data_IF_545178777345
#
_entry.id   IF_545178777345
#
_cell.length_a   1.000
_cell.length_b   1.000
_cell.length_c   1.000
_cell.angle_alpha   90.00
_cell.angle_beta   90.00
_cell.angle_gamma   90.00
#
_symmetry.space_group_name_H-M   'P 1'
#
loop_
_entity.id
_entity.type
_entity.pdbx_description
1 polymer ?
#
# COMPACT_ATOMS: atom_id res chain seq x y z
N UNK A 1 33.27 14.01 -18.53
CA UNK A 1 32.40 13.31 -18.91
C UNK A 1 30.65 13.25 -18.11
N UNK A 2 30.41 13.94 -19.62
CA UNK A 2 28.56 14.80 -19.10
C UNK A 2 27.80 13.64 -19.01
N UNK A 3 27.21 13.86 -17.90
CA UNK A 3 25.58 12.42 -17.47
C UNK A 3 24.56 12.98 -18.88
N UNK A 4 24.23 12.21 -18.99
CA UNK A 4 23.02 12.62 -20.22
C UNK A 4 22.17 13.61 -19.46
N UNK A 5 21.33 14.30 -20.03
CA UNK A 5 20.25 15.27 -19.31
C UNK A 5 19.13 14.55 -20.03
N UNK A 6 18.36 14.19 -18.67
CA UNK A 6 17.15 13.54 -18.45
C UNK A 6 16.29 14.85 -19.07
N UNK A 7 15.77 14.46 -20.22
CA UNK A 7 14.54 15.00 -20.80
C UNK A 7 13.38 15.59 -19.31
N UNK A 8 12.78 16.30 -19.13
CA UNK A 8 12.17 16.58 -17.99
C UNK A 8 10.80 16.08 -19.48
N UNK A 9 9.89 14.93 -18.68
CA UNK A 9 8.77 14.29 -19.26
C UNK A 9 7.89 15.28 -18.90
N UNK A 10 7.80 16.14 -19.67
CA UNK A 10 5.89 16.73 -19.82
C UNK A 10 4.94 15.94 -19.40
N UNK A 11 4.22 16.09 -18.41
CA UNK A 11 3.84 15.86 -17.75
C UNK A 11 2.61 15.42 -18.68
N UNK A 12 2.32 14.27 -19.84
CA UNK A 12 1.05 13.69 -20.16
C UNK A 12 0.80 12.81 -19.26
N UNK A 13 -0.46 12.96 -18.00
CA UNK A 13 -1.00 11.61 -17.60
C UNK A 13 -1.28 10.86 -18.27
N UNK A 14 -1.59 9.89 -17.82
CA UNK A 14 -2.55 8.93 -18.73
C UNK A 14 -4.07 9.29 -18.93
N UNK A 15 -4.70 9.03 -20.31
CA UNK A 15 -5.86 9.23 -20.93
C UNK A 15 -6.35 8.91 -20.03
N UNK A 16 -7.05 9.64 -18.75
CA UNK A 16 -8.18 8.44 -18.08
C UNK A 16 -9.47 9.43 -17.84
N UNK A 17 -10.72 8.85 -18.61
CA UNK A 17 -11.55 9.37 -18.58
C UNK A 17 -12.70 8.98 -17.85
N UNK A 18 -12.79 9.86 -16.57
CA UNK A 18 -13.68 9.58 -15.46
C UNK A 18 -15.31 9.33 -15.92
N UNK A 19 -16.38 8.03 -15.93
CA UNK A 19 -17.58 8.14 -16.68
C UNK A 19 -18.61 8.54 -15.81
N UNK A 20 -18.41 8.34 -14.78
CA UNK A 20 -18.90 8.47 -13.41
C UNK A 20 -18.46 8.64 -12.00
N UNK A 21 -18.88 9.64 -11.15
CA UNK A 21 -18.50 9.48 -9.65
C UNK A 21 -19.82 9.95 -9.21
N UNK A 22 -19.82 8.62 -8.06
CA UNK A 22 -21.25 9.07 -7.00
C UNK A 22 -20.55 8.63 -5.73
N UNK A 23 -21.56 8.89 -5.10
CA UNK A 23 -21.36 8.46 -3.23
C UNK A 23 -22.62 7.43 -3.06
N UNK A 24 -22.09 6.21 -2.16
CA UNK A 24 -23.01 4.90 -1.56
C UNK A 24 -22.72 4.76 -0.57
N UNK A 25 -24.48 5.32 -0.17
CA UNK A 25 -24.59 5.05 1.31
C UNK A 25 -25.12 3.30 1.55
N UNK A 26 -24.79 3.11 3.14
CA UNK A 26 -24.97 1.70 3.52
C UNK A 26 -26.51 1.92 3.87
N UNK A 27 -26.76 0.60 3.11
CA UNK A 27 -29.06 0.45 3.08
C UNK A 27 -29.51 0.29 4.27
N UNK A 28 -28.52 -0.21 5.41
CA UNK A 28 -29.10 -0.78 6.93
C UNK A 28 -29.66 0.81 7.22
N UNK A 29 -31.13 1.37 7.45
CA UNK A 29 -31.53 2.17 8.38
C UNK A 29 -31.54 2.07 9.62
N UNK A 30 -31.33 0.86 10.30
CA UNK A 30 -30.62 0.73 11.44
C UNK A 30 -29.86 0.98 12.23
N UNK A 31 -28.63 1.35 11.36
CA UNK A 31 -27.50 2.08 12.09
C UNK A 31 -27.01 3.40 12.52
N UNK A 32 -27.56 3.51 13.68
CA UNK A 32 -27.09 4.73 14.00
C UNK A 32 -25.75 6.02 13.70
N UNK A 33 -26.13 6.84 13.02
CA UNK A 33 -24.93 7.86 12.98
C UNK A 33 -24.32 8.16 14.46
N UNK A 34 -23.01 7.83 14.38
CA UNK A 34 -22.39 8.21 15.63
C UNK A 34 -21.35 8.85 15.36
N UNK A 35 -19.97 9.53 15.94
CA UNK A 35 -18.55 9.89 15.61
C UNK A 35 -17.79 8.61 16.37
N UNK A 36 -16.47 8.30 15.99
CA UNK A 36 -15.46 7.62 16.37
C UNK A 36 -14.26 8.43 16.36
N UNK A 37 -14.11 8.39 17.78
CA UNK A 37 -12.56 8.46 17.85
C UNK A 37 -11.23 7.70 16.94
N UNK A 38 -10.19 7.99 17.01
CA UNK A 38 -9.47 7.68 16.08
C UNK A 38 -8.37 7.05 17.10
N UNK A 39 -7.72 5.92 17.59
CA UNK A 39 -7.10 5.82 17.96
C UNK A 39 -5.52 6.22 18.41
N UNK A 40 -4.65 5.43 18.86
CA UNK A 40 -3.10 6.76 18.92
C UNK A 40 -2.19 5.87 17.64
N UNK A 41 -2.79 4.86 17.07
CA UNK A 41 -2.33 3.83 15.98
C UNK A 41 -2.59 4.54 14.91
N UNK A 42 -4.05 5.24 15.02
CA UNK A 42 -4.93 6.29 13.87
C UNK A 42 -3.88 7.35 13.62
N UNK A 43 -3.56 8.03 14.56
CA UNK A 43 -2.69 9.46 14.69
C UNK A 43 -1.45 8.62 13.97
N UNK A 44 -0.85 7.27 14.18
CA UNK A 44 0.61 6.79 13.58
C UNK A 44 0.14 6.78 12.40
N UNK A 45 0.66 7.64 11.74
CA UNK A 45 1.05 7.34 10.20
C UNK A 45 0.82 9.14 9.24
N UNK A 46 1.90 8.93 8.56
CA UNK A 46 1.67 10.17 7.05
C UNK A 46 0.65 10.09 7.32
N UNK A 47 -0.05 11.42 7.07
CA UNK A 47 -1.71 11.48 6.56
C UNK A 47 -1.88 11.27 5.04
N UNK A 48 -1.33 10.17 4.30
CA UNK A 48 -1.48 10.01 3.11
C UNK A 48 -2.07 8.64 2.54
N UNK A 49 -2.82 9.15 1.49
CA UNK A 49 -3.51 8.43 1.36
C UNK A 49 -3.24 6.98 0.44
N UNK A 50 -3.67 5.50 1.24
CA UNK A 50 -3.00 4.18 0.59
C UNK A 50 -4.29 4.01 -0.30
N UNK A 51 -4.05 3.18 -1.60
CA UNK A 51 -4.42 2.78 -1.95
C UNK A 51 -4.01 1.01 -2.02
N UNK A 52 -5.07 -0.03 -2.04
CA UNK A 52 -4.98 -1.34 -2.64
C UNK A 52 -5.24 -1.70 -3.90
N UNK A 53 -4.41 -1.61 -5.01
CA UNK A 53 -4.13 -1.87 -6.63
C UNK A 53 -4.41 -3.23 -7.12
N UNK A 54 -5.90 -3.68 -7.33
CA UNK A 54 -5.86 -4.74 -7.92
C UNK A 54 -5.81 -4.54 -9.38
N UNK A 55 -5.62 -5.69 -10.37
CA UNK A 55 -4.83 -5.38 -11.77
C UNK A 55 -5.42 -6.47 -12.54
N UNK A 56 -6.60 -6.84 -13.28
CA UNK A 56 -6.72 -7.72 -14.31
C UNK A 56 -6.43 -7.75 -15.40
N UNK A 57 -6.37 -9.21 -16.20
CA UNK A 57 -6.31 -9.34 -17.52
C UNK A 57 -7.54 -9.42 -18.15
N UNK A 58 -7.42 -9.36 -19.48
CA UNK A 58 -8.58 -9.11 -19.85
C UNK A 58 -9.95 -10.74 -19.27
N UNK A 59 -11.26 -10.53 -18.58
CA UNK A 59 -11.41 -11.50 -18.13
C UNK A 59 -12.01 -12.52 -19.19
N UNK A 60 -12.12 -13.72 -18.37
CA UNK A 60 -12.73 -15.24 -19.80
C UNK A 60 -13.80 -14.81 -20.36
N UNK A 61 -13.89 -15.10 -21.78
CA UNK A 61 -15.06 -14.86 -22.01
C UNK A 61 -16.57 -15.64 -21.61
N UNK A 62 -17.39 -15.05 -20.72
CA UNK A 62 -18.29 -14.99 -20.68
C UNK A 62 -18.21 -14.97 -19.11
N UNK A 63 -17.42 -14.50 -18.02
CA UNK A 63 -17.05 -13.96 -16.73
C UNK A 63 -17.75 -12.36 -16.61
N UNK A 64 -18.61 -11.78 -17.79
CA UNK A 64 -18.67 -10.58 -17.88
C UNK A 64 -17.88 -9.82 -18.13
N UNK A 65 -18.93 -8.67 -18.34
CA UNK A 65 -17.67 -7.40 -19.00
C UNK A 65 -17.89 -6.48 -17.93
N UNK A 66 -17.26 -5.29 -18.18
CA UNK A 66 -16.64 -4.42 -17.08
C UNK A 66 -18.03 -3.75 -16.89
N UNK A 67 -19.09 -3.40 -17.49
CA UNK A 67 -20.42 -2.98 -17.34
C UNK A 67 -21.31 -4.32 -16.22
N UNK A 68 -20.92 -5.53 -16.46
CA UNK A 68 -21.23 -6.31 -15.08
C UNK A 68 -20.43 -6.52 -14.04
N UNK A 69 -19.20 -5.92 -13.90
CA UNK A 69 -18.77 -5.64 -12.82
C UNK A 69 -18.79 -4.10 -12.29
N UNK A 70 -19.36 -3.30 -12.80
CA UNK A 70 -19.89 -2.05 -12.34
C UNK A 70 -21.22 -2.37 -12.07
N UNK A 71 -22.15 -2.68 -12.54
CA UNK A 71 -23.25 -3.58 -11.68
C UNK A 71 -23.06 -4.16 -10.63
N UNK A 72 -22.44 -5.26 -10.42
CA UNK A 72 -22.19 -5.75 -9.28
C UNK A 72 -21.65 -4.72 -7.81
N UNK A 73 -20.24 -4.51 -8.26
CA UNK A 73 -20.45 -3.52 -7.25
C UNK A 73 -21.70 -2.49 -6.64
N UNK A 74 -22.04 -1.42 -7.85
CA UNK A 74 -23.47 -0.83 -7.77
C UNK A 74 -24.33 -1.61 -7.10
N UNK A 75 -24.50 -3.13 -6.86
CA UNK A 75 -25.78 -3.50 -6.25
C UNK A 75 -25.23 -3.91 -4.71
N UNK A 76 -23.71 -4.53 -4.52
CA UNK A 76 -23.53 -5.21 -3.28
C UNK A 76 -22.64 -3.95 -2.85
N UNK A 77 -22.46 -3.36 -2.78
CA UNK A 77 -21.54 -1.89 -1.75
C UNK A 77 -22.43 -1.20 -1.03
N UNK A 78 -23.87 -1.16 -0.90
CA UNK A 78 -24.89 -0.51 -0.18
C UNK A 78 -24.51 -1.84 1.27
N UNK A 79 -24.61 -3.44 1.04
CA UNK A 79 -24.98 -4.45 1.89
C UNK A 79 -23.64 -4.37 2.56
N UNK A 80 -22.55 -4.41 1.74
CA UNK A 80 -21.00 -4.44 1.91
C UNK A 80 -20.74 -3.19 3.66
N UNK A 81 -21.27 -2.14 3.20
CA UNK A 81 -21.16 -0.97 3.53
C UNK A 81 -21.93 -1.17 5.21
N UNK A 82 -23.30 -2.05 5.41
CA UNK A 82 -23.70 -1.74 6.24
C UNK A 82 -22.77 -2.71 7.82
N UNK A 83 -21.77 -3.30 7.07
CA UNK A 83 -20.45 -4.10 8.01
C UNK A 83 -19.60 -3.22 8.07
N UNK A 84 -19.50 -2.29 7.27
CA UNK A 84 -18.12 -1.43 7.40
C UNK A 84 -18.60 0.12 7.36
N UNK A 85 -19.63 0.55 8.15
CA UNK A 85 -20.33 1.60 8.12
C UNK A 85 -19.28 2.93 8.16
N UNK A 86 -18.11 2.84 9.37
CA UNK A 86 -17.36 3.98 9.33
C UNK A 86 -17.08 4.56 8.06
N UNK A 87 -16.66 3.38 6.90
CA UNK A 87 -16.18 3.56 5.61
C UNK A 87 -17.07 4.92 4.91
N UNK A 88 -18.80 4.66 5.13
CA UNK A 88 -19.82 5.50 4.87
C UNK A 88 -19.58 7.01 5.44
N UNK A 89 -18.79 7.20 6.29
CA UNK A 89 -18.46 8.52 6.83
C UNK A 89 -17.75 9.63 6.24
N UNK A 90 -17.11 10.34 7.03
CA UNK A 90 -16.19 11.46 6.74
C UNK A 90 -14.99 11.92 7.73
N UNK A 91 -13.60 12.20 7.38
CA UNK A 91 -12.90 12.56 8.55
C UNK A 91 -12.83 14.00 9.25
N UNK A 92 -12.55 14.08 9.83
CA UNK A 92 -12.99 15.69 10.14
C UNK A 92 -12.39 15.51 11.22
N UNK A 93 -11.63 16.95 11.55
CA UNK A 93 -10.72 17.65 12.39
C UNK A 93 -10.95 18.06 13.62
N UNK A 94 -11.59 17.63 14.79
CA UNK A 94 -12.47 18.50 15.69
C UNK A 94 -11.43 19.84 16.02
N UNK A 95 -12.42 20.85 15.49
CA UNK A 95 -11.38 22.54 15.74
C UNK A 95 -11.33 22.69 17.33
N UNK A 96 -11.38 22.28 18.08
CA UNK A 96 -10.92 22.26 19.47
C UNK A 96 -10.27 21.58 20.42
N UNK A 97 -9.57 20.32 19.77
CA UNK A 97 -8.70 19.29 20.19
C UNK A 97 -7.85 19.45 18.93
N UNK A 98 -8.06 19.22 17.29
CA UNK A 98 -6.74 20.05 16.09
C UNK A 98 -6.78 17.81 16.14
N UNK A 99 -7.57 17.02 16.41
CA UNK A 99 -7.49 15.64 16.46
C UNK A 99 -8.59 15.26 15.43
N UNK A 100 -8.10 14.33 14.24
CA UNK A 100 -9.04 13.84 13.64
C UNK A 100 -9.97 12.77 14.24
N UNK A 101 -11.31 13.06 13.60
CA UNK A 101 -12.25 12.27 13.88
C UNK A 101 -13.21 12.01 12.87
N UNK A 102 -13.98 10.37 13.11
CA UNK A 102 -14.89 9.75 11.99
C UNK A 102 -16.22 9.98 12.12
N UNK A 103 -16.82 10.79 11.57
CA UNK A 103 -18.08 11.24 11.52
C UNK A 103 -18.99 9.94 10.88
N UNK A 104 -19.44 9.21 11.43
CA UNK A 104 -20.48 8.20 10.32
C UNK A 104 -21.67 8.07 10.45
N UNK A 105 -22.06 9.04 9.73
CA UNK A 105 -23.03 9.76 9.30
C UNK A 105 -23.70 9.35 7.93
N UNK A 106 -23.21 8.09 7.33
CA UNK A 106 -23.84 7.57 6.14
C UNK A 106 -24.08 8.78 5.39
N UNK A 107 -22.70 9.46 5.02
CA UNK A 107 -22.83 10.85 3.75
C UNK A 107 -22.54 9.96 2.42
N UNK A 108 -21.75 8.50 2.54
CA UNK A 108 -21.77 7.30 1.34
C UNK A 108 -20.47 8.01 1.14
N UNK A 109 -19.34 6.30 0.80
CA UNK A 109 -18.09 5.97 0.16
C UNK A 109 -18.07 6.38 -1.68
N UNK A 110 -17.39 6.76 -2.14
CA UNK A 110 -17.12 7.07 -3.38
C UNK A 110 -16.87 5.92 -4.39
N UNK A 111 -17.92 5.52 -5.33
CA UNK A 111 -17.45 4.92 -6.30
C UNK A 111 -17.41 5.13 -7.55
N UNK A 112 -16.28 5.17 -8.16
CA UNK A 112 -15.11 6.39 -9.54
C UNK A 112 -15.64 5.23 -10.74
N UNK A 113 -16.31 5.33 -11.93
CA UNK A 113 -16.24 4.28 -13.04
C UNK A 113 -15.51 5.15 -13.82
N UNK A 114 -14.29 4.65 -14.38
CA UNK A 114 -12.97 5.60 -15.23
C UNK A 114 -12.99 4.56 -16.74
N UNK A 115 -12.41 4.96 -17.60
CA UNK A 115 -11.54 4.54 -18.77
C UNK A 115 -10.45 5.26 -19.06
N UNK A 116 -9.17 4.29 -18.75
CA UNK A 116 -7.90 4.57 -19.39
C UNK A 116 -7.87 4.14 -20.71
N UNK A 117 -7.56 5.21 -21.76
CA UNK A 117 -7.59 5.54 -22.73
C UNK A 117 -5.83 4.43 -23.62
N UNK A 118 -5.34 3.67 -22.90
CA UNK A 118 -4.14 2.65 -23.15
C UNK A 118 -4.37 1.13 -22.88
N UNK A 119 -3.32 0.34 -23.30
CA UNK A 119 -3.39 -1.12 -23.03
C UNK A 119 -2.42 -1.20 -21.60
N UNK A 120 -2.66 -1.86 -21.11
CA UNK A 120 -2.11 -2.40 -19.82
C UNK A 120 -0.64 -3.27 -20.08
N UNK A 121 -0.52 -3.55 -21.29
CA UNK A 121 0.97 -3.70 -21.85
C UNK A 121 1.81 -2.83 -22.13
N UNK A 122 1.19 -1.67 -22.81
CA UNK A 122 2.05 -0.64 -22.80
C UNK A 122 2.40 0.36 -21.93
N UNK A 123 2.07 -0.08 -19.99
CA UNK A 123 2.84 0.65 -19.08
C UNK A 123 3.80 -0.39 -18.95
N UNK A 124 4.97 0.55 -18.19
CA UNK A 124 6.18 0.01 -17.93
C UNK A 124 5.84 -0.65 -16.20
N UNK A 125 5.59 -1.51 -16.75
CA UNK A 125 5.69 -2.29 -14.73
C UNK A 125 6.73 -2.17 -13.95
N UNK A 126 7.88 -2.07 -14.71
CA UNK A 126 9.36 -2.51 -13.17
C UNK A 126 9.24 -0.78 -12.67
N UNK A 127 8.56 0.27 -13.50
CA UNK A 127 8.54 1.64 -13.00
C UNK A 127 6.89 1.95 -12.20
N UNK A 128 6.66 2.28 -11.17
CA UNK A 128 5.30 2.47 -10.02
C UNK A 128 4.73 3.86 -10.88
N UNK A 129 5.61 4.65 -11.04
CA UNK A 129 5.65 6.02 -11.43
C UNK A 129 4.83 5.86 -13.31
N UNK A 130 5.59 5.09 -13.73
CA UNK A 130 5.28 4.89 -15.25
C UNK A 130 3.96 3.73 -14.91
N UNK A 131 2.99 2.89 -14.04
CA UNK A 131 1.95 2.25 -14.73
C UNK A 131 1.24 2.14 -13.17
N UNK A 132 2.00 1.53 -11.92
CA UNK A 132 0.28 1.81 -10.87
C UNK A 132 0.28 3.09 -10.63
N UNK A 133 1.06 3.55 -10.43
CA UNK A 133 0.67 5.06 -9.83
C UNK A 133 -0.20 6.08 -10.91
N UNK A 134 -0.16 5.54 -11.66
CA UNK A 134 -0.74 6.39 -13.45
C UNK A 134 -2.06 6.40 -13.74
N UNK A 135 -2.66 4.86 -12.92
CA UNK A 135 -3.88 4.27 -12.79
C UNK A 135 -4.73 4.69 -12.10
N UNK A 136 -4.65 5.93 -11.22
CA UNK A 136 -5.24 6.19 -9.76
C UNK A 136 -5.47 7.53 -10.20
N UNK A 137 -7.02 7.52 -9.70
CA UNK A 137 -7.87 9.03 -10.04
C UNK A 137 -8.02 9.61 -8.70
N UNK A 138 -7.50 10.97 -8.32
CA UNK A 138 -7.72 11.53 -7.45
C UNK A 138 -9.32 12.03 -6.78
N UNK A 139 -9.17 11.72 -5.56
CA UNK A 139 -10.57 11.62 -4.27
C UNK A 139 -10.38 12.46 -3.29
N UNK A 140 -11.65 13.05 -2.41
CA UNK A 140 -11.07 13.94 -1.68
C UNK A 140 -10.38 13.43 -0.80
N UNK A 141 -9.87 14.25 0.68
CA UNK A 141 -9.22 13.99 1.61
C UNK A 141 -10.04 13.19 3.06
N UNK A 142 -11.56 13.87 2.73
CA UNK A 142 -12.65 13.65 3.85
C UNK A 142 -12.85 12.74 3.47
N UNK A 143 -12.56 11.80 2.32
CA UNK A 143 -12.99 10.28 2.56
C UNK A 143 -12.75 9.31 3.02
N UNK A 144 -13.34 8.49 3.60
CA UNK A 144 -12.68 7.47 4.66
C UNK A 144 -12.73 6.25 3.15
N UNK A 145 -13.05 6.04 2.13
CA UNK A 145 -13.30 5.10 1.40
C UNK A 145 -13.77 5.86 -0.07
N UNK A 146 -12.55 5.05 -1.15
CA UNK A 146 -13.00 5.76 -2.24
C UNK A 146 -12.60 3.91 -2.87
N UNK A 147 -13.83 3.67 -4.38
CA UNK A 147 -13.31 2.30 -4.81
C UNK A 147 -13.77 2.56 -5.94
N UNK A 148 -12.34 2.74 -7.15
CA UNK A 148 -12.28 2.83 -8.21
C UNK A 148 -12.27 1.92 -9.37
N UNK A 149 -13.25 1.84 -10.21
CA UNK A 149 -13.26 0.63 -11.49
C UNK A 149 -12.91 1.23 -12.34
N UNK A 150 -11.80 0.74 -12.93
CA UNK A 150 -11.53 1.30 -14.23
C UNK A 150 -11.00 -0.15 -15.60
N UNK A 151 -11.15 0.37 -16.14
CA UNK A 151 -11.25 -0.37 -17.47
C UNK A 151 -9.79 0.22 -18.91
N UNK A 152 -9.57 -0.38 -19.36
CA UNK A 152 -8.24 -0.62 -20.01
C UNK A 152 -8.76 -0.89 -21.79
N UNK A 153 -8.07 -0.04 -22.84
CA UNK A 153 -8.16 -0.70 -24.11
C UNK A 153 -7.97 -1.70 -24.55
N UNK A 154 -7.48 -2.81 -24.03
CA UNK A 154 -7.15 -4.52 -24.33
C UNK A 154 -8.37 -4.71 -23.68
N UNK A 155 -8.88 -4.60 -22.80
CA UNK A 155 -10.44 -5.51 -22.06
C UNK A 155 -10.13 -5.59 -20.81
N UNK A 156 -8.88 -5.61 -19.84
CA UNK A 156 -8.20 -5.85 -18.83
C UNK A 156 -9.36 -4.23 -18.20
N UNK A 157 -9.10 -4.33 -16.87
CA UNK A 157 -9.52 -3.72 -15.47
C UNK A 157 -8.51 -3.76 -14.03
N UNK A 158 -8.70 -2.89 -13.52
CA UNK A 158 -8.38 -2.17 -12.52
C UNK A 158 -9.61 -1.90 -11.25
N UNK A 159 -9.43 -2.67 -10.12
CA UNK A 159 -10.17 -2.14 -8.81
C UNK A 159 -9.08 -1.73 -7.89
N UNK A 160 -9.22 -0.39 -7.53
CA UNK A 160 -8.85 0.28 -6.77
C UNK A 160 -9.51 0.51 -5.37
N UNK A 161 -9.13 -0.51 -4.26
CA UNK A 161 -9.93 0.36 -2.98
C UNK A 161 -8.93 1.61 -2.26
N UNK A 162 -9.63 2.35 -1.94
CA UNK A 162 -8.61 3.53 -1.40
C UNK A 162 -9.17 4.40 -0.16
N UNK A 163 -8.32 4.14 0.98
CA UNK A 163 -8.35 4.55 1.95
C UNK A 163 -8.40 6.29 2.10
N UNK A 164 -8.96 6.88 3.24
CA UNK A 164 -8.46 7.60 3.62
C UNK A 164 -7.44 8.07 4.90
N UNK A 165 -7.45 9.04 4.83
CA UNK A 165 -5.96 9.58 5.52
C UNK A 165 -5.70 9.14 6.85
N UNK A 166 -6.83 8.59 7.81
CA UNK A 166 -6.50 8.16 9.20
C UNK A 166 -6.12 6.19 8.67
N UNK A 167 -4.68 6.27 9.24
CA UNK A 167 -4.37 4.75 9.10
C UNK A 167 -4.13 4.32 7.20
N UNK A 168 -2.79 3.85 7.33
CA UNK A 168 -2.58 3.29 5.49
C UNK A 168 -2.94 1.57 5.22
N UNK A 169 -3.93 1.51 6.38
CA UNK A 169 -4.73 0.07 6.30
C UNK A 169 -6.03 0.13 6.06
N UNK A 170 -6.81 1.23 6.24
CA UNK A 170 -7.98 1.47 7.02
C UNK A 170 -8.03 1.53 8.57
N UNK A 171 -9.65 1.97 8.87
CA UNK A 171 -9.91 1.28 10.29
C UNK A 171 -9.80 0.25 10.36
N UNK A 172 -8.84 -0.30 11.25
CA UNK A 172 -8.81 -1.70 12.06
C UNK A 172 -9.88 -1.92 12.63
N UNK A 173 -10.82 -2.67 11.53
CA UNK A 173 -12.27 -3.11 12.13
C UNK A 173 -12.31 -4.24 13.40
N UNK A 174 -11.28 -5.05 13.59
CA UNK A 174 -11.08 -6.07 14.38
C UNK A 174 -10.07 -5.16 15.43
N UNK A 175 -10.92 -4.66 16.52
CA UNK A 175 -10.36 -3.97 17.53
C UNK A 175 -10.05 -5.11 18.49
N UNK A 176 -10.49 -6.29 18.34
CA UNK A 176 -10.12 -7.51 19.53
C UNK A 176 -8.62 -7.78 19.56
N UNK A 177 -8.14 -7.74 18.40
CA UNK A 177 -6.49 -7.75 18.04
C UNK A 177 -5.68 -6.64 18.70
N UNK A 178 -6.14 -5.63 18.51
CA UNK A 178 -5.51 -4.24 18.79
C UNK A 178 -6.02 -4.16 20.62
N UNK A 179 -6.62 -4.60 21.16
CA UNK A 179 -7.37 -4.13 22.30
C UNK A 179 -6.48 -3.96 23.61
N UNK A 180 -5.44 -4.46 23.14
CA UNK A 180 -4.65 -4.77 24.38
C UNK A 180 -3.42 -4.07 24.50
N UNK A 181 -3.10 -3.60 22.83
CA UNK A 181 -2.20 -2.32 22.53
C UNK A 181 -2.85 -1.09 22.35
N UNK A 182 -3.96 -1.08 22.27
CA UNK A 182 -4.77 0.52 21.69
C UNK A 182 -4.94 1.04 23.01
N UNK A 183 -4.46 0.90 24.51
CA UNK A 183 -4.76 1.67 25.25
C UNK A 183 -3.58 1.64 25.94
N UNK A 184 -3.25 2.82 26.64
CA UNK A 184 -1.72 3.43 27.41
C UNK A 184 -1.99 2.73 28.67
N UNK A 185 -0.87 2.35 29.32
CA UNK A 185 -0.93 2.14 30.58
C UNK A 185 -1.04 3.34 31.66
N UNK A 186 -1.41 3.35 32.82
CA UNK A 186 -1.98 4.05 34.11
C UNK A 186 -0.70 3.66 34.96
N UNK A 187 0.17 4.55 35.04
CA UNK A 187 1.24 5.26 34.42
C UNK A 187 1.40 5.23 33.03
N UNK A 188 1.50 6.03 31.91
CA UNK A 188 2.54 5.47 30.80
C UNK A 188 3.68 5.28 31.23
N UNK A 189 4.33 4.32 30.64
CA UNK A 189 5.71 3.97 30.95
C UNK A 189 6.49 3.53 29.33
N UNK A 190 8.07 4.15 29.08
CA UNK A 190 8.57 3.93 27.91
C UNK A 190 9.94 4.19 28.19
N UNK A 191 10.49 3.78 27.37
CA UNK A 191 12.40 3.66 27.28
C UNK A 191 12.54 4.39 26.80
N UNK A 192 14.05 4.91 26.94
CA UNK A 192 15.02 5.82 26.21
C UNK A 192 15.22 5.64 24.67
N UNK A 193 15.31 4.29 24.48
CA UNK A 193 15.08 4.10 22.98
C UNK A 193 14.24 4.07 22.21
N UNK A 194 13.16 3.88 23.25
CA UNK A 194 11.61 4.24 22.44
C UNK A 194 11.29 5.60 22.35
N UNK A 195 11.38 6.49 22.87
CA UNK A 195 11.71 7.81 23.10
C UNK A 195 12.81 8.39 21.90
N UNK A 196 13.58 7.45 21.40
CA UNK A 196 14.36 8.18 20.51
C UNK A 196 13.79 7.90 19.33
N UNK A 197 13.09 6.37 18.71
CA UNK A 197 12.56 6.24 17.61
C UNK A 197 11.36 7.68 16.76
N UNK A 198 10.66 8.44 17.69
CA UNK A 198 9.95 9.19 17.05
C UNK A 198 10.34 10.76 17.55
N UNK A 199 9.91 11.25 16.91
CA UNK A 199 9.81 12.67 17.43
C UNK A 199 8.57 13.12 16.05
N UNK A 200 8.37 14.38 17.04
CA UNK A 200 7.25 15.47 16.74
C UNK A 200 7.64 15.53 15.27
N UNK A 201 5.98 15.29 14.51
CA UNK A 201 5.69 16.06 12.85
C UNK A 201 5.18 16.80 12.57
N UNK A 202 6.20 17.65 11.75
CA UNK A 202 5.98 19.05 11.47
C UNK A 202 6.33 19.08 10.05
N UNK A 203 5.10 19.70 9.19
CA UNK A 203 5.09 19.74 7.89
C UNK A 203 6.46 20.50 7.59
N UNK A 204 6.83 21.59 8.02
CA UNK A 204 8.22 22.34 7.67
C UNK A 204 9.45 21.59 7.71
N UNK A 205 9.56 20.59 8.58
CA UNK A 205 10.62 19.57 8.36
C UNK A 205 10.40 17.91 7.46
N UNK A 206 9.42 18.27 6.50
CA UNK A 206 9.47 17.50 5.44
C UNK A 206 10.69 17.96 4.26
N UNK A 207 11.24 16.85 4.03
CA UNK A 207 12.57 17.11 2.76
C UNK A 207 11.60 17.74 1.35
N UNK A 208 11.59 18.83 1.23
CA UNK A 208 11.72 19.08 0.16
C UNK A 208 11.19 18.20 -1.13
N UNK A 209 9.98 18.14 -1.79
CA UNK A 209 9.33 17.01 -2.36
C UNK A 209 10.62 16.70 -3.60
N UNK A 210 10.91 17.95 -4.21
CA UNK A 210 12.05 18.16 -5.22
C UNK A 210 13.67 17.21 -5.00
N UNK A 211 14.24 17.91 -3.59
CA UNK A 211 15.40 16.81 -3.39
C UNK A 211 14.89 15.39 -2.41
N UNK A 212 13.68 14.89 -2.51
CA UNK A 212 13.51 13.49 -2.03
C UNK A 212 12.83 12.92 -3.68
N UNK A 213 12.36 13.73 -4.60
CA UNK A 213 12.30 12.28 -5.73
C UNK A 213 13.32 12.83 -6.37
N UNK A 214 14.59 13.28 -6.25
CA UNK A 214 15.69 13.25 -6.38
C UNK A 214 16.45 11.74 -6.24
N UNK A 215 15.99 11.91 -4.89
CA UNK A 215 17.27 10.88 -3.79
C UNK A 215 16.53 9.66 -4.43
N UNK A 216 15.43 9.01 -4.42
CA UNK A 216 14.68 8.02 -4.15
C UNK A 216 14.14 7.44 -5.65
N UNK A 217 14.13 6.31 -5.83
CA UNK A 217 13.42 6.04 -7.33
C UNK A 217 12.22 5.00 -6.70
N UNK A 218 11.49 4.51 -7.42
CA UNK A 218 10.15 3.65 -7.75
C UNK A 218 10.72 2.51 -8.35
N UNK A 219 10.54 0.95 -8.22
CA UNK A 219 10.56 -0.31 -8.68
C UNK A 219 10.20 -1.23 -8.04
N UNK A 220 9.64 -1.66 -9.13
CA UNK A 220 8.77 -2.87 -9.02
C UNK A 220 9.50 -4.08 -9.37
N UNK A 221 9.31 -5.44 -8.82
CA UNK A 221 10.07 -6.69 -8.55
C UNK A 221 9.15 -7.81 -8.85
N UNK A 222 9.54 -8.78 -8.90
CA UNK A 222 8.94 -9.96 -8.73
C UNK A 222 9.96 -10.78 -7.92
N UNK A 223 10.32 -11.55 -7.46
CA UNK A 223 10.93 -12.96 -6.70
C UNK A 223 9.87 -13.66 -6.78
N UNK A 224 10.76 -14.98 -7.15
CA UNK A 224 10.24 -16.13 -7.44
C UNK A 224 10.29 -17.47 -6.40
N UNK A 225 9.69 -18.05 -6.07
CA UNK A 225 9.24 -18.83 -5.15
C UNK A 225 10.79 -19.67 -4.94
N UNK A 226 11.22 -20.00 -5.81
CA UNK A 226 13.04 -21.05 -6.06
C UNK A 226 13.63 -19.74 -4.72
N UNK A 227 13.83 -18.68 -5.35
CA UNK A 227 14.41 -17.71 -4.73
C UNK A 227 14.90 -17.58 -3.44
N UNK A 228 13.32 -17.42 -3.16
CA UNK A 228 12.42 -17.42 -1.72
C UNK A 228 13.26 -18.67 -0.88
N UNK A 229 12.82 -19.58 -1.67
CA UNK A 229 13.61 -20.87 -1.21
C UNK A 229 14.69 -21.07 -0.47
N UNK A 230 15.55 -20.60 -1.70
CA UNK A 230 17.06 -20.83 -1.77
C UNK A 230 17.23 -19.32 -0.75
N UNK A 231 17.18 -18.47 -0.74
CA UNK A 231 17.37 -17.61 0.78
C UNK A 231 16.90 -18.13 2.36
N UNK A 232 16.25 -18.86 1.94
CA UNK A 232 15.67 -19.49 3.24
C UNK A 232 16.67 -20.60 3.82
N UNK A 233 17.17 -21.23 2.98
CA UNK A 233 18.39 -22.58 2.90
C UNK A 233 19.13 -21.88 3.33
N UNK A 234 19.81 -20.30 3.02
CA UNK A 234 21.32 -20.18 3.17
C UNK A 234 20.88 -19.22 4.61
N UNK A 235 19.47 -18.68 4.98
CA UNK A 235 19.59 -17.93 6.58
C UNK A 235 19.18 -19.17 7.39
N UNK A 236 19.27 -20.17 7.03
CA UNK A 236 19.21 -21.02 8.10
C UNK A 236 20.28 -21.95 8.89
N UNK A 237 20.39 -21.31 9.97
CA UNK A 237 21.83 -21.81 10.38
C UNK A 237 21.55 -23.40 11.07
N UNK A 238 22.53 -24.18 11.28
CA UNK A 238 22.46 -25.65 11.78
C UNK A 238 22.25 -25.32 13.34
N UNK A 239 21.26 -26.18 13.64
CA UNK A 239 20.93 -26.44 15.07
C UNK A 239 20.41 -25.25 15.78
N UNK A 240 19.51 -24.24 14.72
CA UNK A 240 18.20 -23.43 15.10
C UNK A 240 17.16 -23.39 14.70
N UNK A 241 15.86 -22.97 14.99
CA UNK A 241 14.66 -23.09 14.04
C UNK A 241 15.08 -22.63 12.39
N UNK A 242 14.00 -22.93 11.37
CA UNK A 242 14.23 -22.53 9.69
C UNK A 242 13.70 -21.62 10.15
N UNK A 243 14.75 -20.30 8.85
CA UNK A 243 14.03 -19.05 8.98
C UNK A 243 13.07 -18.80 7.78
N UNK A 244 12.00 -18.11 8.61
CA UNK A 244 10.46 -17.73 7.72
C UNK A 244 11.46 -17.32 6.09
N UNK A 245 9.83 -17.07 5.24
CA UNK A 245 10.24 -16.53 4.13
C UNK A 245 10.48 -14.81 4.21
N UNK A 246 10.10 -14.36 5.60
CA UNK A 246 10.34 -12.83 6.04
C UNK A 246 11.52 -13.03 6.33
N UNK A 247 12.35 -13.50 7.05
CA UNK A 247 13.59 -13.44 7.94
C UNK A 247 14.58 -13.20 6.28
N UNK A 248 14.24 -14.27 5.81
CA UNK A 248 15.55 -14.56 4.65
C UNK A 248 15.49 -13.31 3.78
N UNK A 249 14.54 -13.02 3.15
CA UNK A 249 14.57 -12.04 1.99
C UNK A 249 15.36 -10.65 2.81
N UNK A 250 14.68 -10.32 4.29
CA UNK A 250 15.00 -9.31 5.28
C UNK A 250 16.51 -9.37 5.47
N UNK A 251 17.14 -10.74 5.93
CA UNK A 251 18.37 -10.43 5.60
C UNK A 251 19.33 -10.45 4.69
N UNK A 252 18.97 -10.95 3.59
CA UNK A 252 19.28 -10.27 2.45
C UNK A 252 19.36 -8.60 1.60
N UNK A 253 18.58 -8.24 2.41
CA UNK A 253 18.55 -6.87 1.66
C UNK A 253 18.90 -5.81 2.70
N UNK A 254 19.10 -6.52 4.08
CA UNK A 254 19.84 -6.37 5.62
C UNK A 254 20.68 -6.71 5.81
N UNK A 255 22.41 -7.08 5.59
CA UNK A 255 23.29 -8.04 6.06
C UNK A 255 23.53 -8.18 7.39
N UNK A 256 22.67 -7.05 8.33
CA UNK A 256 22.70 -7.10 9.40
C UNK A 256 21.06 -6.83 9.94
N UNK A 257 20.43 -7.42 9.80
CA UNK A 257 19.32 -7.46 11.22
C UNK A 257 19.96 -7.56 12.43
N UNK A 258 20.26 -6.87 13.70
CA UNK A 258 20.04 -7.34 14.66
C UNK A 258 18.91 -7.93 14.88
N UNK A 259 18.27 -8.97 14.71
CA UNK A 259 16.89 -9.96 15.30
C UNK A 259 17.87 -10.08 16.61
N UNK A 260 17.63 -9.06 17.92
CA UNK A 260 17.23 -9.15 18.88
C UNK A 260 15.73 -9.80 19.14
N UNK A 261 14.93 -10.42 19.63
CA UNK A 261 13.81 -10.80 19.78
C UNK A 261 13.73 -9.58 21.08
N UNK A 262 13.20 -8.72 20.12
CA UNK A 262 12.62 -7.62 20.80
C UNK A 262 11.01 -8.20 21.29
N UNK A 263 10.88 -8.19 22.21
CA UNK A 263 9.21 -8.43 22.70
C UNK A 263 8.19 -7.04 21.81
N UNK A 264 7.60 -7.70 20.93
CA UNK A 264 7.12 -7.03 20.08
C UNK A 264 5.80 -5.93 20.93
N UNK A 265 5.60 -7.11 21.56
CA UNK A 265 4.33 -6.23 22.44
C UNK A 265 4.83 -5.68 23.30
N UNK A 266 5.77 -5.66 24.12
CA UNK A 266 6.02 -4.66 24.70
C UNK A 266 6.52 -3.08 24.05
N UNK A 267 7.16 -3.31 22.95
CA UNK A 267 8.14 -2.26 22.03
C UNK A 267 6.11 -1.32 22.04
N UNK A 268 5.51 -2.27 21.62
CA UNK A 268 4.10 -1.62 21.27
C UNK A 268 2.94 -0.57 22.29
N UNK A 269 3.43 -1.83 23.28
CA UNK A 269 2.84 -0.53 24.18
C UNK A 269 3.56 0.29 24.29
N UNK A 270 5.12 0.13 24.62
CA UNK A 270 6.10 1.36 25.06
C UNK A 270 5.57 2.57 24.10
N UNK A 271 5.72 2.24 22.74
CA UNK A 271 4.99 2.82 21.74
C UNK A 271 3.62 4.25 22.22
N UNK A 272 2.96 3.23 22.06
CA UNK A 272 1.35 3.79 22.78
C UNK A 272 1.37 4.50 24.18
N UNK A 273 2.40 3.98 25.29
CA UNK A 273 2.47 4.91 25.95
C UNK A 273 3.57 6.52 25.56
N UNK A 274 4.38 6.23 25.02
CA UNK A 274 4.96 7.40 24.32
C UNK A 274 3.99 7.93 23.93
N UNK A 275 2.96 7.62 22.86
CA UNK A 275 2.20 8.61 22.42
C UNK A 275 1.31 8.94 22.97
N UNK A 276 0.38 8.65 24.08
CA UNK A 276 -0.48 9.25 25.31
C UNK A 276 0.60 10.29 25.81
N UNK A 277 1.77 10.32 25.88
CA UNK A 277 2.30 11.40 26.82
C UNK A 277 2.33 12.56 25.67
N UNK A 278 2.83 12.41 24.48
CA UNK A 278 2.83 13.38 23.37
C UNK A 278 1.35 13.96 22.54
N UNK A 279 0.79 13.24 22.79
CA UNK A 279 -0.96 13.98 22.50
C UNK A 279 -0.93 15.62 22.67
N UNK A 280 -1.06 16.98 21.71
CA UNK A 280 -2.03 16.04 20.67
C UNK A 280 -1.53 16.03 19.14
N UNK A 281 0.17 15.88 19.34
CA UNK A 281 0.64 16.27 18.76
C UNK A 281 1.00 15.08 17.48
N UNK A 282 0.95 15.29 16.34
CA UNK A 282 1.51 14.18 15.20
C UNK A 282 3.02 13.54 15.52
N UNK A 283 3.55 12.47 15.14
CA UNK A 283 4.84 12.12 15.23
C UNK A 283 4.64 11.46 13.97
N UNK A 284 6.29 10.78 13.91
CA UNK A 284 6.82 9.97 12.62
C UNK A 284 8.45 9.45 12.88
N UNK A 285 8.43 8.37 12.79
CA UNK A 285 10.21 7.50 13.33
C UNK A 285 11.07 9.02 12.58
N UNK A 286 11.94 9.13 13.60
CA UNK A 286 12.92 9.82 13.01
C UNK A 286 13.67 9.70 11.87
N UNK A 287 14.33 8.58 11.10
CA UNK A 287 14.74 8.34 9.99
C UNK A 287 13.64 9.05 9.02
N UNK A 288 12.72 8.40 9.09
CA UNK A 288 11.83 9.31 8.23
C UNK A 288 11.52 11.08 7.93
N UNK A 289 12.59 11.50 8.46
CA UNK A 289 12.24 13.06 8.03
C UNK A 289 13.90 13.66 8.18
N UNK A 290 14.62 12.42 7.86
CA UNK A 290 16.03 12.43 7.69
C UNK A 290 17.08 12.66 9.18
N UNK A 291 16.33 12.37 10.25
CA UNK A 291 17.28 12.68 11.65
C UNK A 291 17.78 10.73 11.48
N UNK A 292 18.74 10.68 11.65
CA UNK A 292 19.39 9.58 12.13
C UNK A 292 19.62 8.54 10.94
N UNK A 293 20.17 7.36 10.92
CA UNK A 293 20.86 6.65 9.72
C UNK A 293 19.83 6.45 8.91
N UNK A 294 20.81 5.85 7.32
CA UNK A 294 19.52 5.46 6.32
C UNK A 294 19.13 4.43 6.98
N UNK A 295 17.74 3.98 6.95
CA UNK A 295 16.78 3.23 7.07
C UNK A 295 15.87 2.56 6.18
N UNK A 296 15.38 1.39 5.81
CA UNK A 296 14.81 0.51 5.01
C UNK A 296 13.35 -0.20 5.89
N UNK A 297 12.32 0.71 5.48
CA UNK A 297 11.27 0.07 6.20
C UNK A 297 10.99 -1.00 5.39
N UNK A 298 10.21 -2.29 5.70
CA UNK A 298 9.64 -3.31 5.12
C UNK A 298 8.09 -3.34 5.38
N UNK A 299 7.14 -3.75 4.73
CA UNK A 299 5.99 -3.66 4.73
C UNK A 299 5.39 -5.18 4.11
N UNK A 300 4.77 -6.13 4.92
CA UNK A 300 4.73 -7.43 4.65
C UNK A 300 3.51 -8.08 4.57
N UNK A 301 2.70 -7.37 3.41
CA UNK A 301 1.14 -7.92 2.92
C UNK A 301 1.24 -9.43 2.78
N UNK A 302 2.50 -10.35 2.15
CA UNK A 302 2.40 -11.52 2.31
C UNK A 302 1.60 -12.26 3.73
N UNK A 303 1.09 -11.33 4.58
CA UNK A 303 0.99 -11.98 5.95
C UNK A 303 -0.46 -12.41 5.82
N UNK A 304 -1.17 -11.41 5.10
CA UNK A 304 -2.53 -11.06 4.63
C UNK A 304 -3.24 -12.12 3.87
N UNK A 305 -4.53 -12.83 3.81
CA UNK A 305 -4.93 -13.37 2.62
C UNK A 305 -5.27 -12.30 2.03
N UNK A 306 -5.17 -12.64 1.01
CA UNK A 306 -5.32 -11.31 -0.43
C UNK A 306 -5.96 -11.94 -1.65
N UNK A 307 -7.56 -12.19 -1.17
CA UNK A 307 -8.97 -12.46 -1.86
C UNK A 307 -8.89 -11.44 -3.07
N UNK A 308 -9.08 -11.84 -4.10
CA UNK A 308 -9.07 -10.35 -5.68
C UNK A 308 -9.75 -11.69 -5.95
N UNK A 309 -10.57 -12.20 -5.91
CA UNK A 309 -11.26 -12.96 -6.95
C UNK A 309 -12.80 -12.32 -6.85
N UNK A 310 -13.33 -11.35 -7.64
CA UNK A 310 -14.42 -10.78 -6.99
C UNK A 310 -15.83 -11.38 -8.29
N UNK A 311 -15.67 -12.76 -8.51
CA UNK A 311 -16.45 -13.67 -9.42
C UNK A 311 -15.83 -13.42 -11.27
N UNK A 312 -14.67 -12.94 -11.28
CA UNK A 312 -14.35 -12.92 -12.32
C UNK A 312 -12.91 -13.41 -12.86
N UNK A 313 -12.39 -13.97 -11.84
CA UNK A 313 -10.91 -14.42 -11.46
C UNK A 313 -9.99 -13.82 -10.57
N UNK A 314 -9.14 -14.26 -10.00
CA UNK A 314 -8.00 -13.54 -9.72
C UNK A 314 -7.02 -12.37 -10.32
N UNK A 315 -6.89 -11.75 -9.88
CA UNK A 315 -6.02 -10.41 -9.96
C UNK A 315 -4.34 -11.52 -10.31
N UNK A 316 -3.85 -10.38 -11.65
CA UNK A 316 -2.92 -10.87 -11.96
C UNK A 316 -1.23 -9.85 -10.86
N UNK A 317 -2.05 -9.04 -10.16
CA UNK A 317 -1.39 -8.37 -9.67
C UNK A 317 -2.44 -7.50 -8.38
N UNK A 318 -1.69 -7.57 -6.94
CA UNK A 318 -2.49 -6.96 -5.82
C UNK A 318 -1.42 -6.00 -5.52
N UNK A 319 -1.41 -5.08 -4.90
CA UNK A 319 -0.42 -4.02 -4.83
C UNK A 319 -0.92 -2.61 -3.97
N UNK A 320 -0.71 -2.54 -2.40
CA UNK A 320 -0.57 -1.27 -2.27
C UNK A 320 0.31 -0.44 -2.56
N UNK A 321 -0.47 0.81 -2.89
CA UNK A 321 0.52 2.29 -3.80
C UNK A 321 0.21 3.59 -2.70
N UNK A 322 1.47 3.79 -2.22
CA UNK A 322 1.29 4.73 -1.19
C UNK A 322 1.78 6.18 -2.87
N UNK A 323 0.60 7.16 -2.36
CA UNK A 323 0.74 8.55 -3.28
C UNK A 323 2.06 9.28 -3.21
N UNK A 324 2.56 9.76 -2.30
CA UNK A 324 3.31 10.38 -1.81
C UNK A 324 4.65 9.99 -0.42
N UNK A 325 5.78 8.53 -1.18
CA UNK A 325 5.96 8.33 -0.71
C UNK A 325 7.53 9.15 -0.64
N UNK A 326 7.39 10.55 -1.80
CA UNK A 326 8.65 11.61 -1.52
C UNK A 326 8.79 12.57 -0.61
N UNK A 327 8.15 12.60 0.55
CA UNK A 327 8.92 13.17 1.34
C UNK A 327 9.47 12.19 2.63
N UNK A 328 9.83 11.43 2.32
CA UNK A 328 10.28 10.59 3.45
C UNK A 328 11.94 10.80 3.04
N UNK A 329 12.56 10.44 4.24
CA UNK A 329 14.45 10.27 4.09
C UNK A 329 14.72 8.74 4.12
N UNK A 330 13.44 7.89 4.51
CA UNK A 330 13.36 6.15 4.69
C UNK A 330 13.18 5.53 3.23
N UNK A 331 13.92 4.29 2.95
CA UNK A 331 13.29 3.48 1.78
C UNK A 331 12.46 2.59 2.37
N UNK A 332 11.40 2.49 1.62
CA UNK A 332 10.52 1.48 1.87
C UNK A 332 10.02 0.31 0.77
N UNK A 333 10.08 -0.62 1.29
CA UNK A 333 9.54 -1.76 0.53
C UNK A 333 8.56 -2.59 0.84
N UNK A 334 7.46 -2.32 0.01
CA UNK A 334 6.05 -3.40 0.30
C UNK A 334 5.95 -4.36 -0.62
N UNK A 335 6.07 -5.55 -0.10
CA UNK A 335 5.93 -7.19 -0.37
C UNK A 335 4.58 -7.66 -0.48
N UNK A 336 3.57 -8.15 -1.60
CA UNK A 336 2.46 -8.64 -1.57
C UNK A 336 2.73 -10.11 -2.43
N UNK A 337 1.86 -11.23 -2.16
CA UNK A 337 2.13 -12.60 -2.89
C UNK A 337 1.65 -11.87 -4.20
N UNK A 338 1.74 -13.14 -5.16
CA UNK A 338 1.16 -13.06 -6.50
C UNK A 338 -0.03 -13.74 -6.15
N UNK A 339 -1.04 -12.81 -6.57
CA UNK A 339 -2.46 -13.50 -6.01
C UNK A 339 -2.64 -15.09 -6.04
N UNK A 340 -2.50 -15.33 -8.14
CA UNK A 340 -2.58 -16.86 -8.28
C UNK A 340 -1.55 -17.69 -8.21
N UNK A 341 -0.38 -17.08 -7.62
CA UNK A 341 0.96 -18.09 -7.32
C UNK A 341 1.56 -17.12 -5.80
N UNK A 342 1.28 -17.82 -5.11
CA UNK A 342 1.20 -16.50 -3.44
C UNK A 342 3.13 -16.96 -3.19
N UNK A 343 3.72 -18.34 -3.72
CA UNK A 343 4.93 -18.76 -3.43
C UNK A 343 5.59 -17.58 -3.81
N UNK A 344 4.97 -17.56 -5.07
CA UNK A 344 6.08 -15.75 -5.92
C UNK A 344 5.57 -14.48 -5.14
N UNK A 345 6.59 -13.72 -4.87
CA UNK A 345 6.07 -12.25 -4.53
C UNK A 345 6.80 -11.29 -5.43
N UNK A 346 5.37 -10.11 -5.10
CA UNK A 346 5.88 -9.22 -6.04
C UNK A 346 6.10 -8.06 -4.84
N UNK A 347 6.88 -6.80 -5.47
CA UNK A 347 7.75 -6.28 -4.26
C UNK A 347 7.21 -4.72 -4.93
N UNK A 348 7.23 -3.79 -4.14
CA UNK A 348 6.98 -2.34 -5.03
C UNK A 348 8.28 -1.66 -3.53
N UNK A 349 9.43 -1.33 -4.01
CA UNK A 349 10.58 -0.69 -3.44
C UNK A 349 10.64 0.34 -4.15
N UNK A 350 10.81 2.02 -3.40
CA UNK A 350 10.74 3.28 -2.80
C UNK A 350 12.29 3.51 -2.41
N UNK A 351 13.20 3.27 -3.02
CA UNK A 351 14.65 2.93 -2.72
C UNK A 351 15.94 3.55 -3.13
N UNK A 352 17.11 4.14 -2.82
CA UNK A 352 18.28 4.62 -3.13
C UNK A 352 18.11 4.37 -4.52
N UNK A 353 18.82 5.49 -5.75
CA UNK A 353 19.28 4.68 -6.74
C UNK A 353 20.98 3.61 -6.69
N UNK A 354 21.14 3.60 -6.19
CA UNK A 354 22.72 2.82 -5.35
C UNK A 354 21.63 1.35 -4.87
N UNK A 355 20.92 1.54 -4.29
CA UNK A 355 20.71 0.14 -3.86
C UNK A 355 19.63 -0.85 -4.66
N UNK A 356 18.94 -0.29 -5.58
CA UNK A 356 18.14 -0.63 -6.88
C UNK A 356 18.92 -1.32 -7.70
N UNK A 357 20.68 -0.25 -8.17
CA UNK A 357 21.31 -1.06 -8.80
C UNK A 357 22.27 -1.65 -8.19
N UNK A 358 22.49 -2.02 -7.00
CA UNK A 358 22.95 -3.55 -6.50
C UNK A 358 21.74 -4.42 -6.51
N UNK A 359 20.70 -4.27 -6.27
CA UNK A 359 19.32 -5.76 -6.44
C UNK A 359 19.37 -5.57 -7.93
N UNK A 360 19.42 -4.91 -8.65
CA UNK A 360 19.62 -5.29 -10.29
C UNK A 360 20.79 -5.94 -10.72
N UNK A 361 21.88 -5.79 -10.45
CA UNK A 361 23.35 -5.99 -10.83
C UNK A 361 23.54 -6.88 -10.10
N UNK A 362 22.98 -8.22 -9.08
CA UNK A 362 22.65 -9.03 -8.53
C UNK A 362 22.17 -10.30 -9.59
N UNK A 363 24.20 -10.89 -9.32
CA UNK A 363 24.14 -12.42 -10.39
C UNK A 363 23.24 -13.29 -10.23
N UNK A 364 22.90 -13.17 -9.14
CA UNK A 364 21.84 -14.46 -8.35
C UNK A 364 20.63 -14.11 -9.22
N UNK A 365 19.76 -12.75 -9.51
CA UNK A 365 19.02 -12.15 -9.85
C UNK A 365 17.93 -12.20 -9.04
N UNK A 366 18.20 -12.06 -8.08
CA UNK A 366 17.00 -12.29 -6.83
C UNK A 366 15.44 -11.34 -7.07
N UNK A 367 16.14 -9.92 -7.54
CA UNK A 367 15.04 -8.96 -7.72
C UNK A 367 14.76 -8.81 -8.93
N UNK A 368 13.78 -9.23 -9.77
CA UNK A 368 13.19 -9.12 -11.49
C UNK A 368 12.70 -8.18 -11.32
N UNK A 369 13.09 -7.14 -12.36
CA UNK A 369 12.11 -5.76 -13.02
C UNK A 369 10.56 -6.71 -13.24
N UNK A 370 9.67 -5.99 -12.96
CA UNK A 370 8.20 -6.55 -13.03
C UNK A 370 8.01 -6.06 -14.69
N UNK A 371 7.19 -6.98 -14.96
CA UNK A 371 6.81 -6.51 -16.49
C UNK A 371 5.63 -6.94 -16.71
N UNK A 372 4.67 -6.96 -17.78
CA UNK A 372 3.50 -7.32 -18.47
C UNK A 372 3.39 -8.53 -18.74
N UNK A 373 4.48 -9.07 -19.04
CA UNK A 373 4.57 -10.61 -19.72
C UNK A 373 4.17 -11.47 -18.80
N UNK A 374 5.31 -10.81 -17.70
CA UNK A 374 5.28 -11.85 -16.11
C UNK A 374 3.93 -11.83 -15.61
N UNK A 375 3.28 -10.48 -15.51
CA UNK A 375 1.87 -10.18 -15.11
C UNK A 375 0.47 -10.72 -15.91
N UNK A 376 1.17 -11.55 -17.01
CA UNK A 376 0.11 -12.08 -18.03
C UNK A 376 -0.94 -11.09 -18.53
N UNK A 377 -0.40 -9.94 -19.11
CA UNK A 377 -1.21 -8.37 -19.48
C UNK A 377 -0.95 -8.17 -20.66
N UNK A 378 -0.29 -8.85 -21.58
CA UNK A 378 0.09 -8.75 -22.53
C UNK A 378 -0.93 -9.94 -23.83
N UNK A 379 -1.41 -9.11 -24.93
CA UNK A 379 -2.21 -9.60 -25.51
C UNK A 379 -1.42 -11.57 -26.30
N UNK A 380 -2.23 -12.77 -25.84
CA UNK A 380 -1.40 -13.86 -25.72
C UNK A 380 -1.78 -13.90 -27.54
N UNK A 381 -0.38 -13.99 -27.93
CA UNK A 381 -0.21 -14.36 -29.71
C UNK A 381 -1.21 -15.68 -29.28
N UNK A 382 -2.09 -15.62 -30.10
CA UNK A 382 -2.59 -16.85 -30.81
C UNK A 382 -1.50 -17.60 -31.20
N UNK A 383 -1.30 -18.69 -30.70
CA UNK A 383 -0.80 -20.19 -31.28
C UNK A 383 -0.63 -19.83 -32.98
N UNK A 384 0.54 -19.59 -33.33
CA UNK A 384 0.21 -20.04 -34.34
C UNK A 384 0.24 -21.35 -34.63
N UNK A 385 -0.97 -21.29 -35.97
CA UNK A 385 -1.41 -22.77 -36.47
C UNK A 385 -0.21 -23.66 -36.73
N UNK A 386 0.50 -24.86 -35.94
CA UNK A 386 1.27 -25.42 -36.23
C UNK A 386 1.11 -26.48 -37.65
N UNK A 387 1.73 -25.84 -38.71
CA UNK A 387 1.80 -26.13 -40.44
C UNK A 387 1.52 -27.78 -40.39
#
# INVERSE_FOLDING_TARGET
MALPARRAAAGCGLPIRVVSRRLVRASDPSIRPHVLAVSHLDLYANTEQCALTCVYPKPPTGAGDFDAVVAAFEAHMPAYLNYFFPMAGRIVVDPSSGIPELHCYNQGAELIVAHAGVELSALDWSLSGESLKRIHVPYAQDMVLSVQLLSFTCGGLAVLVRTGTISGGGPNHDRSVLRQFSRPRDPPTYGASVAAMYTRWEHEQEVNALTAEESFIERLYYVDERDIARLRGEASAEGRQRATRVQAVSAYLWKAVTLTPADYDELYQQMVDWMEVHKPTNFVETPAIGLGSPTLAQTMWSSFPNDTDFGFGEAALAMPVHQNLGRLCMGLICITPKPADPGTWIVSAFIWPRLAAVLESDEQRIFKPLTAEFLGLTRGHGLRPRL
#
